data_IF_579881295172
#
_entry.id   IF_579881295172
#
_cell.length_a   1.000
_cell.length_b   1.000
_cell.length_c   1.000
_cell.angle_alpha   90.00
_cell.angle_beta   90.00
_cell.angle_gamma   90.00
#
_symmetry.space_group_name_H-M   'P 1'
#
loop_
_entity.id
_entity.type
_entity.pdbx_description
1 polymer ?
#
# COMPACT_ATOMS: atom_id res chain seq x y z
N UNK A 1 1.66 -85.78 -10.24
CA UNK A 1 1.97 -84.77 -9.94
C UNK A 1 2.43 -83.69 -10.11
N UNK A 2 2.27 -82.99 -11.38
CA UNK A 2 2.75 -81.99 -11.92
C UNK A 2 2.13 -80.34 -11.50
N UNK A 3 3.10 -79.73 -10.67
CA UNK A 3 2.51 -78.33 -10.63
C UNK A 3 3.07 -77.48 -11.36
N UNK A 4 2.10 -76.96 -12.20
CA UNK A 4 1.88 -75.78 -13.46
C UNK A 4 2.37 -74.56 -12.65
N UNK A 5 2.95 -73.44 -12.80
CA UNK A 5 3.09 -72.55 -11.76
C UNK A 5 2.62 -71.46 -12.98
N UNK A 6 1.41 -70.75 -13.43
CA UNK A 6 1.13 -69.65 -14.17
C UNK A 6 2.05 -68.66 -13.29
N UNK A 7 2.60 -67.94 -13.98
CA UNK A 7 3.22 -66.55 -13.62
C UNK A 7 2.10 -65.41 -14.44
N UNK A 8 1.65 -64.49 -13.82
CA UNK A 8 0.55 -63.72 -14.39
C UNK A 8 1.52 -62.68 -14.54
N UNK A 9 1.83 -61.75 -15.47
CA UNK A 9 2.48 -60.83 -16.03
C UNK A 9 1.04 -59.48 -15.38
N UNK A 10 1.44 -58.89 -14.25
CA UNK A 10 0.25 -57.64 -14.45
C UNK A 10 1.63 -56.56 -14.94
N UNK A 11 0.44 -55.99 -16.21
CA UNK A 11 1.33 -54.77 -16.76
C UNK A 11 0.51 -53.79 -16.21
N UNK A 12 1.10 -52.99 -15.24
CA UNK A 12 1.10 -51.51 -14.79
C UNK A 12 1.08 -50.49 -15.86
N UNK A 13 -0.09 -50.43 -16.56
CA UNK A 13 -0.11 -48.88 -17.21
C UNK A 13 0.36 -48.15 -16.74
N UNK A 14 1.50 -47.28 -16.30
CA UNK A 14 1.91 -45.89 -15.57
C UNK A 14 1.35 -45.11 -16.76
N UNK A 15 0.43 -44.60 -16.46
CA UNK A 15 -0.15 -42.92 -16.68
C UNK A 15 1.00 -42.00 -15.99
N UNK A 16 1.91 -41.75 -17.02
CA UNK A 16 2.77 -40.77 -16.81
C UNK A 16 1.52 -39.04 -17.01
N UNK A 17 1.67 -39.16 -15.82
CA UNK A 17 0.84 -37.16 -15.59
C UNK A 17 1.88 -36.55 -16.74
N UNK A 18 0.98 -35.79 -17.74
CA UNK A 18 1.61 -34.56 -18.18
C UNK A 18 2.25 -33.70 -17.35
N UNK A 19 3.40 -33.57 -17.24
CA UNK A 19 4.57 -32.33 -16.67
C UNK A 19 4.19 -31.23 -17.39
N UNK A 20 3.45 -30.33 -16.32
CA UNK A 20 2.69 -28.47 -16.98
C UNK A 20 3.98 -28.04 -17.39
N UNK A 21 3.88 -28.07 -18.58
CA UNK A 21 5.00 -27.30 -19.56
C UNK A 21 5.00 -25.67 -18.63
N UNK A 22 6.12 -25.36 -17.74
CA UNK A 22 6.44 -24.22 -17.29
C UNK A 22 7.42 -23.18 -17.60
N UNK A 23 7.13 -21.88 -17.56
CA UNK A 23 7.97 -21.02 -17.95
C UNK A 23 8.38 -19.78 -16.72
N UNK A 24 9.65 -19.84 -16.44
CA UNK A 24 10.05 -19.10 -15.18
C UNK A 24 9.75 -17.05 -16.05
N UNK A 25 9.47 -16.18 -15.46
CA UNK A 25 9.10 -14.86 -16.00
C UNK A 25 9.95 -14.09 -15.04
N UNK A 26 10.12 -13.16 -15.32
CA UNK A 26 10.54 -12.12 -14.35
C UNK A 26 9.41 -10.11 -14.66
N UNK A 27 9.32 -10.05 -13.22
CA UNK A 27 8.75 -8.32 -12.96
C UNK A 27 8.98 -7.91 -14.61
N UNK A 28 8.09 -6.56 -14.64
CA UNK A 28 7.86 -5.73 -15.61
C UNK A 28 9.09 -6.27 -16.98
N UNK A 29 8.73 -7.41 -17.32
CA UNK A 29 9.54 -7.87 -18.28
C UNK A 29 8.84 -8.41 -19.70
N UNK A 30 8.81 -8.37 -20.91
CA UNK A 30 7.76 -9.04 -21.94
C UNK A 30 7.68 -10.67 -21.74
N UNK A 31 7.41 -11.51 -21.71
CA UNK A 31 7.73 -13.07 -21.91
C UNK A 31 6.44 -13.43 -23.04
N UNK A 32 6.55 -14.75 -23.58
CA UNK A 32 5.85 -15.21 -24.54
C UNK A 32 4.90 -16.96 -23.37
N UNK A 33 3.98 -16.68 -23.99
CA UNK A 33 3.09 -17.79 -22.66
C UNK A 33 2.07 -18.49 -24.21
N UNK A 34 2.32 -19.86 -24.30
CA UNK A 34 1.68 -20.95 -25.29
C UNK A 34 0.43 -21.27 -24.36
N UNK A 35 -0.51 -21.24 -25.30
CA UNK A 35 -1.94 -21.91 -24.75
C UNK A 35 -1.24 -22.88 -23.73
N UNK A 36 -2.21 -23.57 -22.85
CA UNK A 36 -1.92 -24.70 -21.63
C UNK A 36 -0.34 -24.49 -21.26
N UNK A 37 0.18 -23.45 -21.33
CA UNK A 37 1.17 -23.67 -20.24
C UNK A 37 1.09 -22.49 -18.89
N UNK A 38 2.10 -22.83 -18.26
CA UNK A 38 1.96 -21.91 -17.09
C UNK A 38 3.44 -21.13 -16.94
N UNK A 39 3.01 -19.96 -16.64
CA UNK A 39 4.03 -18.85 -16.69
C UNK A 39 4.17 -18.58 -14.71
N UNK A 40 5.45 -18.66 -14.27
CA UNK A 40 5.84 -18.91 -12.88
C UNK A 40 6.71 -17.39 -12.24
N UNK A 41 6.20 -16.57 -11.76
CA UNK A 41 6.75 -15.42 -11.32
C UNK A 41 7.18 -15.78 -9.83
N UNK A 42 8.58 -15.62 -9.47
CA UNK A 42 9.12 -17.00 -7.99
C UNK A 42 8.76 -15.61 -6.85
N UNK A 43 9.11 -14.62 -7.10
CA UNK A 43 9.66 -13.16 -6.41
C UNK A 43 8.03 -13.27 -5.73
N UNK A 44 6.54 -13.16 -6.34
CA UNK A 44 5.61 -12.82 -5.88
C UNK A 44 4.70 -14.36 -5.40
N UNK A 45 5.15 -15.18 -5.82
CA UNK A 45 4.64 -16.78 -5.53
C UNK A 45 3.26 -16.77 -6.86
N UNK A 46 3.60 -15.81 -7.94
CA UNK A 46 2.52 -15.99 -8.74
C UNK A 46 2.33 -17.11 -9.62
N UNK A 47 1.17 -18.13 -10.25
CA UNK A 47 1.64 -18.83 -11.43
C UNK A 47 0.25 -18.25 -12.41
N UNK A 48 0.28 -18.21 -14.20
CA UNK A 48 -0.17 -17.88 -14.69
C UNK A 48 -0.35 -18.98 -15.42
N UNK A 49 -1.87 -19.32 -15.79
CA UNK A 49 -1.83 -20.36 -16.62
C UNK A 49 -2.31 -20.21 -17.59
N UNK A 50 -2.17 -19.75 -19.30
CA UNK A 50 -3.20 -19.57 -20.24
C UNK A 50 -4.03 -20.69 -20.63
N UNK A 51 -5.69 -20.67 -20.12
CA UNK A 51 -6.26 -21.33 -20.46
C UNK A 51 -6.76 -21.51 -22.17
N UNK A 52 -7.47 -20.32 -22.59
CA UNK A 52 -8.01 -20.78 -23.94
C UNK A 52 -8.34 -18.85 -24.24
N UNK A 53 -8.33 -18.90 -25.49
CA UNK A 53 -9.15 -18.39 -26.20
C UNK A 53 -10.44 -18.05 -26.54
N UNK A 54 -11.06 -17.36 -25.98
CA UNK A 54 -12.70 -17.57 -25.81
C UNK A 54 -13.12 -16.06 -27.07
N UNK A 55 -12.61 -15.76 -27.64
CA UNK A 55 -12.97 -15.01 -28.88
C UNK A 55 -11.63 -14.41 -29.72
N UNK A 56 -11.66 -14.84 -31.02
CA UNK A 56 -10.89 -14.19 -32.11
C UNK A 56 -11.64 -14.09 -33.25
N UNK A 57 -12.19 -12.51 -33.56
CA UNK A 57 -12.48 -12.05 -34.67
C UNK A 57 -11.50 -10.76 -35.15
N UNK A 58 -10.14 -10.72 -34.65
CA UNK A 58 -9.34 -10.21 -35.01
C UNK A 58 -9.70 -10.09 -36.78
N UNK A 59 -9.09 -9.09 -37.57
CA UNK A 59 -9.42 -8.76 -39.21
C UNK A 59 -8.22 -9.65 -39.93
N UNK A 60 -9.23 -11.26 -40.66
CA UNK A 60 -7.72 -11.78 -41.26
C UNK A 60 -6.40 -11.01 -41.67
N UNK A 61 -5.53 -10.89 -41.88
CA UNK A 61 -4.52 -9.91 -42.31
C UNK A 61 -4.59 -10.26 -43.80
N UNK A 62 -4.99 -11.24 -44.74
CA UNK A 62 -4.91 -11.68 -45.92
C UNK A 62 -6.40 -10.55 -46.94
N UNK A 63 -7.05 -9.88 -46.04
CA UNK A 63 -8.58 -9.54 -45.85
C UNK A 63 -8.64 -8.10 -45.74
N UNK A 64 -9.53 -7.47 -46.47
CA UNK A 64 -9.88 -5.42 -46.03
C UNK A 64 -11.02 -5.86 -45.23
N UNK A 65 -11.18 -5.47 -43.77
CA UNK A 65 -12.35 -5.11 -43.01
C UNK A 65 -12.69 -3.87 -43.02
N UNK A 66 -13.79 -3.86 -42.53
CA UNK A 66 -14.59 -2.56 -41.96
C UNK A 66 -14.31 -2.27 -40.46
N UNK A 67 -14.22 -3.28 -39.77
CA UNK A 67 -13.82 -3.32 -38.37
C UNK A 67 -12.49 -4.46 -38.40
N UNK A 68 -11.21 -3.45 -37.25
CA UNK A 68 -10.49 -4.54 -37.14
C UNK A 68 -10.47 -5.80 -36.40
N UNK A 69 -11.60 -5.68 -35.56
CA UNK A 69 -11.86 -7.18 -35.00
C UNK A 69 -11.42 -7.23 -33.00
N UNK A 70 -11.90 -8.39 -32.17
CA UNK A 70 -10.94 -8.34 -31.17
C UNK A 70 -10.28 -9.52 -31.07
N UNK A 71 -9.45 -10.24 -30.11
CA UNK A 71 -8.86 -11.04 -28.99
C UNK A 71 -9.57 -10.93 -27.67
N UNK A 72 -10.17 -12.17 -26.76
CA UNK A 72 -10.31 -12.19 -25.52
C UNK A 72 -9.35 -13.39 -25.39
N UNK A 73 -8.62 -13.57 -24.54
CA UNK A 73 -7.85 -14.81 -24.23
C UNK A 73 -8.41 -14.64 -22.49
N UNK A 74 -7.87 -16.13 -21.84
CA UNK A 74 -8.50 -16.46 -20.65
C UNK A 74 -7.21 -16.93 -19.43
N UNK A 75 -6.77 -16.20 -18.56
CA UNK A 75 -5.66 -16.77 -17.69
C UNK A 75 -6.37 -17.09 -16.62
N UNK A 76 -6.12 -18.33 -15.97
CA UNK A 76 -5.96 -18.64 -14.39
C UNK A 76 -4.78 -17.95 -13.35
N UNK A 77 -5.48 -17.69 -12.68
CA UNK A 77 -4.27 -16.78 -11.79
C UNK A 77 -3.55 -17.13 -10.39
N UNK A 78 -2.95 -18.02 -9.99
CA UNK A 78 -2.79 -18.35 -8.62
C UNK A 78 -1.93 -17.27 -8.12
N UNK A 79 -1.41 -17.02 -6.81
CA UNK A 79 -0.94 -16.65 -6.11
C UNK A 79 -0.82 -17.37 -4.47
N UNK A 80 0.31 -17.51 -4.27
CA UNK A 80 0.34 -18.10 -2.56
C UNK A 80 -0.54 -19.17 -2.75
N UNK A 81 -0.32 -20.42 -3.44
CA UNK A 81 -1.08 -20.84 -4.33
C UNK A 81 -2.62 -20.79 -3.74
N UNK A 82 -2.97 -19.91 -3.48
CA UNK A 82 -4.75 -19.38 -3.93
C UNK A 82 -5.23 -19.15 -5.14
N UNK A 83 -5.95 -19.99 -5.48
CA UNK A 83 -6.84 -19.73 -6.63
C UNK A 83 -7.25 -18.35 -7.13
N UNK A 84 -6.94 -17.45 -7.79
CA UNK A 84 -7.78 -15.95 -7.36
C UNK A 84 -8.68 -15.98 -9.06
N UNK A 85 -8.96 -17.13 -9.30
CA UNK A 85 -9.84 -17.07 -10.76
C UNK A 85 -9.10 -16.79 -12.17
N UNK A 86 -10.38 -16.63 -12.91
CA UNK A 86 -10.60 -16.27 -14.54
C UNK A 86 -10.47 -15.09 -14.65
N UNK A 87 -8.87 -14.52 -15.31
CA UNK A 87 -9.16 -13.14 -15.78
C UNK A 87 -9.31 -13.18 -17.25
N UNK A 88 -10.02 -12.73 -17.86
CA UNK A 88 -9.90 -12.01 -19.72
C UNK A 88 -9.46 -10.90 -19.71
N UNK A 89 -8.53 -11.03 -20.93
CA UNK A 89 -7.51 -9.82 -21.03
C UNK A 89 -8.40 -10.09 -22.88
N UNK A 90 -8.93 -8.15 -23.15
CA UNK A 90 -9.43 -8.45 -24.48
C UNK A 90 -8.68 -7.21 -25.23
N UNK A 91 -8.48 -7.72 -26.54
CA UNK A 91 -7.46 -6.54 -27.21
C UNK A 91 -8.37 -6.47 -27.97
N UNK A 92 -8.48 -5.30 -28.13
CA UNK A 92 -9.56 -4.46 -29.67
C UNK A 92 -8.97 -3.86 -30.70
N UNK A 93 -9.00 -4.62 -31.97
CA UNK A 93 -8.16 -3.60 -32.70
C UNK A 93 -8.60 -2.03 -33.03
N UNK A 94 -7.36 -1.38 -33.64
CA UNK A 94 -7.47 -0.05 -33.29
C UNK A 94 -7.80 0.96 -31.82
N UNK A 95 -7.81 0.45 -30.97
CA UNK A 95 -7.18 0.94 -29.73
C UNK A 95 -6.04 0.74 -29.40
N UNK A 96 -5.23 1.84 -29.20
CA UNK A 96 -3.89 1.88 -28.27
C UNK A 96 -3.54 1.48 -27.15
N UNK A 97 -4.62 1.17 -26.69
CA UNK A 97 -5.07 0.97 -25.17
C UNK A 97 -4.65 -0.44 -24.80
N UNK A 98 -3.49 -1.27 -24.64
CA UNK A 98 -3.18 -2.73 -24.06
C UNK A 98 -4.22 -3.01 -23.16
N UNK A 99 -4.96 -4.30 -22.97
CA UNK A 99 -5.90 -5.05 -22.23
C UNK A 99 -5.08 -5.04 -21.00
N UNK A 100 -5.68 -4.56 -19.58
CA UNK A 100 -5.09 -4.81 -18.59
C UNK A 100 -6.22 -5.07 -17.51
N UNK A 101 -5.81 -6.04 -16.71
CA UNK A 101 -5.90 -6.61 -15.77
C UNK A 101 -5.67 -6.20 -13.95
N UNK A 102 -6.09 -5.93 -12.80
CA UNK A 102 -5.45 -6.05 -11.88
C UNK A 102 -5.47 -6.59 -10.87
N UNK A 103 -4.64 -7.50 -9.52
CA UNK A 103 -5.24 -8.26 -8.87
C UNK A 103 -4.17 -7.94 -7.79
N UNK A 104 -4.42 -8.03 -6.34
CA UNK A 104 -3.33 -8.30 -5.20
C UNK A 104 -2.01 -7.08 -5.41
N UNK A 105 -2.13 -5.71 -6.04
CA UNK A 105 -1.39 -5.06 -6.18
C UNK A 105 -0.15 -5.39 -7.14
N UNK A 106 -0.58 -6.23 -8.21
CA UNK A 106 0.04 -6.34 -9.95
C UNK A 106 -1.03 -6.28 -10.52
N UNK A 107 -0.40 -6.15 -12.04
CA UNK A 107 -1.21 -5.64 -13.03
C UNK A 107 -0.79 -6.61 -14.23
N UNK A 108 -1.50 -7.02 -14.90
CA UNK A 108 -1.52 -8.29 -16.32
C UNK A 108 -1.71 -7.69 -17.42
N UNK A 109 -0.35 -6.80 -18.28
CA UNK A 109 -0.89 -6.36 -19.54
C UNK A 109 -0.65 -7.53 -21.43
N UNK A 110 -1.68 -7.80 -21.94
CA UNK A 110 -1.62 -7.89 -23.00
C UNK A 110 -0.85 -7.67 -24.17
N UNK A 111 0.15 -7.47 -24.22
CA UNK A 111 0.74 -7.12 -25.41
C UNK A 111 0.12 -7.44 -27.14
N UNK A 112 0.20 -8.66 -26.82
CA UNK A 112 -0.24 -9.47 -28.57
C UNK A 112 -0.29 -10.54 -28.28
N UNK A 113 -1.14 -11.21 -29.18
CA UNK A 113 -1.60 -12.85 -29.47
C UNK A 113 -1.18 -13.66 -30.66
N UNK A 114 -0.47 -13.86 -30.95
CA UNK A 114 0.14 -14.80 -31.78
C UNK A 114 -0.46 -16.30 -32.26
N UNK A 115 -0.94 -16.91 -33.38
CA UNK A 115 -0.75 -16.29 -34.37
C UNK A 115 -1.90 -14.87 -35.06
N UNK A 116 -1.34 -14.36 -36.04
CA UNK A 116 -2.73 -13.49 -36.31
C UNK A 116 -3.10 -14.39 -37.35
N UNK A 117 -4.64 -14.17 -37.15
CA UNK A 117 -5.59 -14.38 -38.09
C UNK A 117 -5.35 -14.44 -39.84
N UNK A 118 -5.50 -15.57 -40.58
CA UNK A 118 -5.85 -15.75 -42.05
C UNK A 118 -7.11 -16.27 -42.63
N UNK A 119 -7.58 -15.63 -43.82
CA UNK A 119 -9.25 -16.35 -43.94
C UNK A 119 -8.61 -17.83 -44.53
N UNK A 120 -7.73 -18.37 -45.03
CA UNK A 120 -7.67 -19.45 -45.33
C UNK A 120 -7.22 -20.45 -44.03
N UNK A 121 -7.09 -20.03 -42.80
CA UNK A 121 -6.46 -20.88 -42.06
C UNK A 121 -7.34 -20.90 -40.69
N UNK A 122 -7.71 -22.53 -39.97
CA UNK A 122 -8.04 -22.16 -38.57
C UNK A 122 -6.78 -22.70 -38.18
N UNK A 123 -7.02 -21.50 -36.75
CA UNK A 123 -6.02 -21.81 -35.97
C UNK A 123 -6.38 -22.67 -34.17
N UNK A 124 -5.61 -23.59 -34.36
CA UNK A 124 -6.01 -24.12 -32.59
C UNK A 124 -5.33 -23.94 -31.71
N UNK A 125 -6.25 -24.16 -30.61
CA UNK A 125 -5.51 -23.54 -29.64
C UNK A 125 -4.24 -24.25 -29.25
N UNK A 126 -3.83 -24.82 -29.31
CA UNK A 126 -2.52 -24.87 -29.52
C UNK A 126 -1.61 -24.41 -29.99
N UNK A 127 -1.92 -23.94 -31.08
CA UNK A 127 -1.19 -22.46 -31.49
C UNK A 127 -0.98 -21.51 -31.31
N UNK A 128 -1.73 -21.10 -30.04
CA UNK A 128 -2.07 -19.43 -29.73
C UNK A 128 -0.33 -19.24 -28.78
N UNK A 129 -0.10 -18.00 -28.87
CA UNK A 129 1.13 -18.00 -28.09
C UNK A 129 0.26 -16.31 -27.63
N UNK A 130 0.40 -16.15 -26.28
CA UNK A 130 0.53 -14.21 -26.02
C UNK A 130 1.59 -13.90 -25.37
N UNK A 131 1.83 -12.65 -25.92
CA UNK A 131 2.86 -11.95 -25.27
C UNK A 131 2.11 -11.36 -24.05
N UNK A 132 2.85 -11.47 -22.97
CA UNK A 132 2.51 -10.56 -21.92
C UNK A 132 3.33 -10.15 -21.26
N UNK A 133 3.07 -9.04 -20.08
CA UNK A 133 3.92 -8.35 -19.02
C UNK A 133 2.85 -8.48 -17.76
N UNK A 134 3.41 -9.09 -16.50
CA UNK A 134 3.34 -8.95 -15.26
C UNK A 134 4.05 -7.96 -14.59
N UNK A 135 3.60 -7.01 -13.90
CA UNK A 135 3.95 -5.85 -13.53
C UNK A 135 3.57 -5.11 -11.91
N UNK A 136 4.02 -4.42 -11.20
CA UNK A 136 3.07 -4.02 -9.99
C UNK A 136 2.60 -3.00 -10.17
N UNK A 137 1.43 -2.49 -9.24
CA UNK A 137 0.44 -1.55 -9.75
C UNK A 137 0.46 -0.91 -7.96
N UNK A 138 0.29 0.47 -8.43
CA UNK A 138 -0.55 0.61 -6.89
C UNK A 138 -1.19 0.54 -6.24
N UNK A 139 -2.67 0.08 -7.28
CA UNK A 139 -4.07 -0.31 -7.57
C UNK A 139 -4.13 -1.13 -5.82
N UNK A 140 -5.13 -0.97 -4.96
CA UNK A 140 -5.58 -1.55 -4.07
C UNK A 140 -6.75 -2.90 -4.28
N UNK A 141 -6.78 -3.72 -5.12
CA UNK A 141 -7.35 -4.91 -5.40
C UNK A 141 -7.73 -6.27 -4.46
N UNK A 142 -8.76 -6.46 -4.01
CA UNK A 142 -9.02 -7.45 -3.14
C UNK A 142 -9.42 -8.09 -4.31
N UNK A 143 -9.68 -9.77 -4.19
CA UNK A 143 -10.19 -10.49 -4.68
C UNK A 143 -11.10 -11.55 -3.73
N UNK A 144 -12.25 -11.45 -4.43
CA UNK A 144 -13.14 -12.71 -3.73
C UNK A 144 -12.90 -13.72 -4.78
N UNK A 145 -12.01 -14.62 -3.85
CA UNK A 145 -11.32 -15.92 -5.06
C UNK A 145 -13.14 -16.63 -5.56
N UNK A 146 -12.76 -17.73 -5.88
CA UNK A 146 -13.93 -18.57 -6.47
C UNK A 146 -13.90 -19.81 -5.55
N UNK A 147 -15.06 -20.29 -5.16
CA UNK A 147 -15.51 -20.66 -4.34
C UNK A 147 -15.97 -20.54 -2.42
N UNK A 148 -15.85 -19.28 -2.72
CA UNK A 148 -15.87 -18.93 -1.26
C UNK A 148 -17.32 -18.12 -0.54
N UNK A 149 -18.00 -18.80 -1.72
CA UNK A 149 -19.61 -18.96 -1.15
C UNK A 149 -19.67 -20.16 -0.22
N UNK A 150 -18.90 -21.09 -0.13
CA UNK A 150 -18.85 -21.75 0.83
C UNK A 150 -17.90 -22.25 1.88
N UNK A 151 -18.64 -22.03 2.99
CA UNK A 151 -17.25 -23.10 3.89
C UNK A 151 -16.12 -23.37 3.65
N UNK A 152 -15.17 -23.10 4.42
CA UNK A 152 -13.78 -23.40 4.35
C UNK A 152 -12.80 -22.32 4.08
N UNK A 153 -12.85 -21.47 3.45
CA UNK A 153 -12.24 -20.03 3.15
C UNK A 153 -11.64 -19.73 4.42
N UNK A 154 -12.66 -19.57 5.49
CA UNK A 154 -11.90 -18.63 6.38
C UNK A 154 -10.68 -19.12 7.49
N UNK A 155 -11.01 -20.85 7.62
CA UNK A 155 -9.98 -21.21 8.58
C UNK A 155 -8.06 -20.57 8.09
N UNK A 156 -8.53 -20.63 6.31
CA UNK A 156 -7.09 -19.75 5.99
C UNK A 156 -6.75 -18.25 5.56
N UNK A 157 -8.14 -17.67 5.84
CA UNK A 157 -8.12 -16.47 5.80
C UNK A 157 -7.82 -16.00 4.12
N UNK A 158 -8.87 -16.68 3.27
CA UNK A 158 -8.96 -16.53 2.17
C UNK A 158 -9.89 -16.28 1.26
N UNK A 159 -11.18 -16.03 2.00
CA UNK A 159 -12.63 -15.65 1.60
C UNK A 159 -12.13 -14.17 0.98
N UNK A 160 -11.46 -13.09 1.46
CA UNK A 160 -11.11 -12.06 0.60
C UNK A 160 -9.68 -12.57 0.52
N UNK A 161 -8.89 -11.95 -0.71
CA UNK A 161 -7.40 -12.10 -0.97
C UNK A 161 -6.93 -10.77 -1.56
N UNK A 162 -6.15 -10.29 -0.69
CA UNK A 162 -5.78 -11.03 0.89
C UNK A 162 -6.75 -10.39 1.47
N UNK A 163 -6.29 -11.41 2.90
CA UNK A 163 -7.74 -11.38 3.74
C UNK A 163 -7.89 -9.41 4.66
N UNK A 164 -6.48 -8.88 4.68
CA UNK A 164 -5.90 -7.88 5.35
C UNK A 164 -5.26 -7.15 4.05
N UNK A 165 -5.24 -5.39 4.25
CA UNK A 165 -4.39 -5.27 3.54
C UNK A 165 -4.21 -3.30 4.44
N UNK A 166 -3.00 -3.10 4.00
CA UNK A 166 -2.70 -1.91 4.43
C UNK A 166 -2.51 -0.78 3.96
N UNK A 167 -3.39 0.03 3.62
CA UNK A 167 -3.04 1.42 2.78
C UNK A 167 -2.95 2.60 3.25
N UNK A 168 -2.30 3.68 2.38
CA UNK A 168 -2.35 5.21 2.89
C UNK A 168 -3.64 6.02 3.08
N UNK A 169 -3.81 6.94 3.85
CA UNK A 169 -5.03 7.76 3.98
C UNK A 169 -5.23 8.44 2.58
N UNK A 170 -6.61 8.08 2.19
CA UNK A 170 -6.92 8.45 0.90
C UNK A 170 -7.07 7.64 -0.30
N UNK A 171 -6.68 6.46 -0.22
CA UNK A 171 -6.35 5.11 -1.01
C UNK A 171 -7.37 4.93 -1.20
N UNK A 172 -7.86 4.44 -2.43
CA UNK A 172 -9.08 3.57 -3.29
C UNK A 172 -8.55 2.02 -3.06
N UNK A 173 -9.66 1.46 -2.50
CA UNK A 173 -9.42 0.01 -2.13
C UNK A 173 -10.69 -0.61 -2.98
N UNK A 174 -10.50 -1.28 -3.96
CA UNK A 174 -11.26 -2.19 -4.68
C UNK A 174 -11.19 -3.75 -5.16
N UNK A 175 -12.92 -4.11 -4.72
CA UNK A 175 -13.16 -5.55 -4.53
C UNK A 175 -13.58 -6.18 -5.50
N UNK A 176 -12.65 -7.27 -6.48
CA UNK A 176 -13.40 -7.85 -7.55
C UNK A 176 -14.28 -9.28 -7.10
N UNK A 177 -14.98 -9.48 -7.47
CA UNK A 177 -15.95 -10.96 -7.33
C UNK A 177 -15.61 -11.81 -8.89
N UNK A 178 -14.74 -12.56 -8.21
CA UNK A 178 -13.97 -13.64 -8.77
C UNK A 178 -14.93 -15.31 -8.61
N UNK A 179 -15.94 -15.00 -7.39
CA UNK A 179 -16.55 -16.36 -7.25
C UNK A 179 -17.95 -16.15 -8.61
N UNK A 180 -18.61 -17.35 -8.96
CA UNK A 180 -19.12 -17.68 -9.60
C UNK A 180 -21.17 -17.05 -8.55
N UNK A 181 -20.83 -17.21 -7.41
CA UNK A 181 -21.83 -16.66 -6.70
C UNK A 181 -21.52 -15.01 -6.07
N UNK A 182 -22.99 -14.78 -5.78
CA UNK A 182 -22.85 -13.04 -5.48
C UNK A 182 -22.15 -13.12 -4.01
N UNK A 183 -21.55 -11.99 -4.17
CA UNK A 183 -21.15 -11.26 -2.67
C UNK A 183 -21.60 -10.08 -2.06
N UNK A 184 -21.37 -9.50 -0.91
CA UNK A 184 -21.25 -8.19 -0.82
C UNK A 184 -20.03 -8.18 0.55
N UNK A 185 -19.58 -6.49 0.28
CA UNK A 185 -18.07 -5.77 0.72
C UNK A 185 -19.66 -4.94 1.82
N UNK A 186 -19.47 -5.47 2.93
CA UNK A 186 -20.06 -4.21 4.44
C UNK A 186 -19.41 -4.19 5.25
N UNK A 187 -18.98 -3.06 5.57
CA UNK A 187 -18.20 -2.40 6.94
C UNK A 187 -18.79 -2.78 8.30
N UNK A 188 -18.02 -3.16 9.11
CA UNK A 188 -18.89 -3.75 10.53
C UNK A 188 -18.15 -5.07 10.71
N UNK A 189 -19.10 -5.74 11.72
CA UNK A 189 -18.51 -7.32 12.13
C UNK A 189 -19.91 -8.29 12.34
N UNK A 190 -19.71 -9.62 12.21
CA UNK A 190 -20.75 -10.14 12.35
C UNK A 190 -21.20 -10.46 13.76
N UNK A 191 -21.03 -9.90 14.80
CA UNK A 191 -21.35 -9.71 15.95
C UNK A 191 -22.56 -8.23 16.24
N UNK A 192 -21.70 -7.10 16.07
CA UNK A 192 -22.43 -6.09 15.80
C UNK A 192 -23.13 -6.03 14.73
N UNK A 193 -23.15 -6.25 13.44
CA UNK A 193 -23.69 -6.32 12.47
C UNK A 193 -22.62 -4.96 11.55
N UNK A 194 -23.99 -4.19 10.79
CA UNK A 194 -23.23 -3.31 9.71
C UNK A 194 -23.01 -2.11 10.43
N UNK A 195 -21.89 -1.22 10.88
CA UNK A 195 -22.01 0.49 11.48
C UNK A 195 -21.86 1.07 10.35
N UNK A 196 -22.51 0.86 8.92
CA UNK A 196 -22.86 1.90 8.29
C UNK A 196 -21.82 3.11 7.87
N UNK A 197 -20.58 2.45 7.37
CA UNK A 197 -19.59 3.66 6.94
C UNK A 197 -19.37 3.02 5.25
N UNK A 198 -19.58 1.80 4.87
CA UNK A 198 -19.78 1.43 3.50
C UNK A 198 -20.33 -0.17 3.46
N UNK A 199 -21.23 -0.08 2.36
CA UNK A 199 -21.55 -1.21 1.56
C UNK A 199 -21.68 -1.20 -0.13
N UNK A 200 -21.41 -2.43 -0.33
CA UNK A 200 -21.41 -2.33 -1.59
C UNK A 200 -23.10 -2.64 -2.33
N UNK A 201 -23.56 -3.33 -1.73
CA UNK A 201 -24.82 -3.91 -2.12
C UNK A 201 -24.20 -5.23 -2.33
N UNK A 202 -25.07 -6.20 -3.51
CA UNK A 202 -24.74 -7.31 -4.01
C UNK A 202 -23.74 -6.76 -5.09
N UNK A 203 -22.44 -7.58 -5.28
CA UNK A 203 -21.41 -7.85 -6.63
C UNK A 203 -21.68 -9.28 -6.93
N UNK A 204 -22.29 -9.19 -8.64
CA UNK A 204 -22.57 -9.91 -9.04
C UNK A 204 -20.93 -10.45 -9.37
N UNK A 205 -20.90 -11.87 -10.00
CA UNK A 205 -19.96 -12.14 -10.75
C UNK A 205 -19.29 -11.38 -12.01
N UNK A 206 -17.66 -10.92 -11.78
CA UNK A 206 -16.75 -10.55 -12.57
C UNK A 206 -16.76 -8.83 -11.99
N UNK A 207 -18.43 -8.29 -11.41
CA UNK A 207 -18.00 -7.43 -10.99
C UNK A 207 -17.37 -6.50 -9.82
N UNK A 208 -17.30 -5.27 -9.71
CA UNK A 208 -16.28 -4.59 -9.06
C UNK A 208 -17.00 -3.59 -7.94
N UNK A 209 -16.61 -3.53 -6.33
CA UNK A 209 -16.96 -2.35 -5.74
C UNK A 209 -15.80 -1.45 -5.11
N UNK A 210 -15.57 0.11 -5.09
CA UNK A 210 -14.65 0.11 -4.76
C UNK A 210 -15.10 0.98 -3.81
N UNK A 211 -14.67 1.78 -3.11
CA UNK A 211 -14.55 2.54 -2.13
C UNK A 211 -12.88 3.63 -1.20
N UNK A 212 -13.81 4.70 -0.97
CA UNK A 212 -11.91 5.51 -0.88
C UNK A 212 -11.79 5.89 0.69
N UNK A 213 -10.96 5.27 1.45
CA UNK A 213 -10.76 5.23 2.55
C UNK A 213 -10.04 7.13 3.07
N UNK A 214 -10.93 7.24 3.65
CA UNK A 214 -10.54 9.24 4.40
C UNK A 214 -9.86 9.02 5.91
N UNK A 215 -10.40 8.36 6.68
CA UNK A 215 -10.02 8.39 7.93
C UNK A 215 -8.87 7.62 8.60
N UNK A 216 -7.75 7.39 9.25
CA UNK A 216 -6.90 6.25 9.73
C UNK A 216 -7.67 5.90 10.98
N UNK A 217 -8.05 4.30 10.58
CA UNK A 217 -8.39 3.57 11.23
C UNK A 217 -8.40 2.23 10.96
N UNK A 218 -8.12 1.12 11.55
CA UNK A 218 -8.78 -0.43 10.91
C UNK A 218 -10.50 -0.05 10.62
N UNK A 219 -11.17 -0.93 9.34
CA UNK A 219 -12.06 -0.92 8.81
C UNK A 219 -12.34 -2.49 8.74
N UNK A 220 -12.60 -3.05 9.78
CA UNK A 220 -13.19 -4.48 9.27
C UNK A 220 -14.39 -4.33 8.88
N UNK A 221 -14.94 -6.08 7.76
CA UNK A 221 -16.09 -5.42 7.12
C UNK A 221 -16.16 -7.51 6.94
N UNK A 222 -17.26 -7.34 6.29
CA UNK A 222 -17.58 -9.12 6.13
C UNK A 222 -18.72 -8.85 5.03
N UNK A 223 -19.30 -10.20 4.62
CA UNK A 223 -20.35 -10.58 3.58
C UNK A 223 -21.20 -10.68 4.37
N UNK A 224 -22.44 -10.38 4.43
CA UNK A 224 -23.77 -10.25 4.32
C UNK A 224 -24.73 -11.58 4.10
N UNK A 225 -24.05 -12.05 3.19
CA UNK A 225 -25.15 -13.51 3.14
C UNK A 225 -24.03 -14.73 3.04
N UNK A 226 -22.90 -14.74 3.43
CA UNK A 226 -21.76 -15.57 3.89
C UNK A 226 -21.09 -15.16 5.01
N UNK A 227 -21.60 -14.99 6.63
CA UNK A 227 -21.05 -14.63 7.41
C UNK A 227 -19.54 -15.46 7.68
N UNK A 228 -19.35 -16.24 7.21
CA UNK A 228 -17.72 -16.49 7.54
C UNK A 228 -16.76 -15.70 6.73
N UNK A 229 -16.94 -15.02 5.63
CA UNK A 229 -16.19 -14.29 5.49
C UNK A 229 -15.94 -12.77 5.43
N UNK A 230 -15.04 -12.83 6.21
CA UNK A 230 -14.61 -11.61 7.18
C UNK A 230 -13.16 -10.83 6.08
N UNK A 231 -13.25 -9.66 6.54
CA UNK A 231 -11.81 -9.02 6.37
C UNK A 231 -11.21 -7.80 6.75
N UNK A 232 -10.17 -7.59 6.79
CA UNK A 232 -9.74 -5.80 7.19
C UNK A 232 -9.39 -4.89 6.76
N UNK A 233 -9.38 -4.02 6.02
CA UNK A 233 -8.81 -2.95 5.49
C UNK A 233 -7.68 -1.73 6.33
N UNK A 234 -6.87 -2.02 7.05
CA UNK A 234 -5.98 -0.80 7.76
C UNK A 234 -5.49 0.73 6.87
N UNK A 235 -6.07 1.76 7.30
CA UNK A 235 -5.69 2.66 6.92
C UNK A 235 -4.49 3.04 7.55
N UNK A 236 -3.42 2.67 6.89
CA UNK A 236 -1.83 3.17 7.97
C UNK A 236 -1.61 4.33 7.21
N UNK A 237 -0.65 5.10 8.42
CA UNK A 237 -0.55 6.42 7.94
C UNK A 237 1.47 5.84 7.52
N UNK A 238 1.79 6.32 6.35
CA UNK A 238 2.79 6.20 5.53
C UNK A 238 3.52 7.12 6.66
N UNK A 239 4.72 7.28 7.27
CA UNK A 239 5.41 8.19 7.99
C UNK A 239 6.63 8.68 7.32
N UNK A 240 5.77 10.27 6.62
CA UNK A 240 6.80 10.99 5.41
C UNK A 240 7.41 10.67 4.27
N UNK A 241 7.83 11.02 3.35
CA UNK A 241 8.28 10.49 1.94
C UNK A 241 10.09 10.12 2.77
N UNK A 242 9.99 8.92 2.53
CA UNK A 242 11.29 7.81 3.03
C UNK A 242 12.44 7.94 2.64
N UNK A 243 12.64 9.10 1.72
CA UNK A 243 13.97 9.63 1.42
C UNK A 243 14.59 11.23 2.64
N UNK A 244 13.25 11.17 3.19
CA UNK A 244 13.42 12.63 4.10
C UNK A 244 14.11 11.52 5.24
N UNK A 245 15.08 12.68 6.13
CA UNK A 245 15.53 12.54 7.27
C UNK A 245 14.73 12.86 8.86
N UNK A 246 13.76 12.18 9.18
CA UNK A 246 12.92 12.12 10.26
C UNK A 246 13.50 12.23 11.93
N UNK A 247 13.00 12.83 12.54
CA UNK A 247 13.98 13.24 13.61
C UNK A 247 12.63 12.94 15.17
N UNK A 248 12.89 12.07 15.79
CA UNK A 248 12.17 11.37 16.85
C UNK A 248 12.26 11.75 17.87
N UNK A 249 11.59 12.92 18.66
CA UNK A 249 11.91 12.87 20.21
C UNK A 249 10.06 12.41 20.85
N UNK A 250 11.10 12.52 21.97
CA UNK A 250 9.80 11.68 22.94
C UNK A 250 9.48 12.41 24.42
N UNK A 251 8.25 12.68 24.77
CA UNK A 251 8.09 13.75 26.28
C UNK A 251 6.69 13.31 26.44
N UNK A 252 6.93 13.23 28.19
CA UNK A 252 5.65 12.74 28.69
C UNK A 252 5.07 14.02 30.03
N UNK A 253 3.95 13.64 29.52
CA UNK A 253 2.83 13.52 31.16
C UNK A 253 3.51 13.65 32.54
N UNK A 254 3.27 14.62 33.39
CA UNK A 254 4.29 14.59 35.03
C UNK A 254 3.46 13.41 35.68
N UNK A 255 2.43 12.80 35.17
CA UNK A 255 2.09 11.61 35.97
C UNK A 255 2.52 10.57 35.00
N UNK A 256 2.93 10.34 33.92
CA UNK A 256 3.54 9.59 33.06
C UNK A 256 2.72 8.91 32.07
N UNK A 257 0.94 9.12 32.03
CA UNK A 257 -0.06 8.44 31.87
C UNK A 257 0.13 8.64 30.39
N UNK A 258 0.48 9.83 29.60
CA UNK A 258 0.44 10.03 28.07
C UNK A 258 1.47 10.23 28.00
N UNK A 259 2.44 9.75 26.71
CA UNK A 259 4.03 9.40 26.45
C UNK A 259 3.32 10.51 24.93
N UNK A 260 4.46 11.40 24.78
CA UNK A 260 3.94 12.04 23.50
C UNK A 260 5.46 11.87 22.47
N UNK A 261 5.16 11.13 21.49
CA UNK A 261 6.22 11.46 20.55
C UNK A 261 5.96 12.51 19.28
N UNK A 262 6.75 12.56 19.32
CA UNK A 262 7.08 13.45 17.68
C UNK A 262 7.68 13.20 16.98
N UNK A 263 7.71 12.74 15.57
CA UNK A 263 8.19 12.64 14.52
C UNK A 263 8.26 13.48 13.71
N UNK A 264 9.21 14.52 12.50
CA UNK A 264 9.48 15.50 12.21
C UNK A 264 10.30 15.42 11.36
N UNK A 265 10.05 16.27 9.99
CA UNK A 265 10.76 16.51 9.11
C UNK A 265 12.12 17.81 9.44
N UNK A 266 13.18 17.24 8.93
CA UNK A 266 13.86 18.60 8.57
C UNK A 266 13.44 19.86 8.38
N UNK A 267 13.84 20.79 9.58
CA UNK A 267 12.81 22.17 9.32
C UNK A 267 14.08 22.24 7.54
N UNK A 268 13.47 23.17 6.90
CA UNK A 268 14.02 23.53 5.63
C UNK A 268 13.09 24.87 5.09
N UNK A 269 13.88 25.73 4.65
CA UNK A 269 13.31 27.33 4.34
C UNK A 269 12.67 26.69 2.78
N UNK A 270 11.73 27.53 3.07
CA UNK A 270 10.41 27.17 1.68
C UNK A 270 9.89 25.94 1.36
N UNK A 271 9.92 24.70 2.04
CA UNK A 271 9.22 23.75 2.38
C UNK A 271 8.25 23.66 3.92
N UNK A 272 6.93 22.83 3.63
CA UNK A 272 6.26 22.96 4.80
C UNK A 272 7.23 21.73 5.65
N UNK A 273 7.04 22.14 7.80
CA UNK A 273 7.52 21.16 8.31
C UNK A 273 6.45 19.65 8.46
N UNK A 274 6.44 18.96 8.35
CA UNK A 274 5.53 17.62 8.71
C UNK A 274 5.94 17.33 10.07
N UNK A 275 5.00 17.06 10.91
CA UNK A 275 4.97 16.38 12.26
C UNK A 275 3.78 15.36 12.23
N UNK A 276 4.40 14.74 12.94
CA UNK A 276 3.30 13.48 13.22
C UNK A 276 3.18 13.36 14.76
N UNK A 277 2.45 13.17 15.63
CA UNK A 277 2.10 13.15 16.57
C UNK A 277 1.63 11.62 17.20
N UNK A 278 2.09 10.67 18.29
CA UNK A 278 1.96 10.04 18.62
C UNK A 278 2.00 9.70 20.07
N UNK A 279 0.49 9.18 20.87
CA UNK A 279 -0.04 9.27 21.66
C UNK A 279 0.21 8.13 22.30
N UNK A 280 0.82 7.65 23.35
CA UNK A 280 1.36 6.72 24.13
C UNK A 280 0.93 6.21 25.41
N UNK A 281 0.53 5.47 26.41
CA UNK A 281 0.63 5.11 27.72
C UNK A 281 1.83 4.49 28.04
N UNK A 282 2.22 4.37 29.21
CA UNK A 282 3.01 4.00 29.88
C UNK A 282 3.81 2.65 29.76
N UNK A 283 3.18 2.05 28.62
CA UNK A 283 3.36 0.49 28.03
C UNK A 283 3.25 1.02 26.66
N UNK A 284 3.58 1.52 26.61
CA UNK A 284 4.23 2.00 24.61
C UNK A 284 2.73 1.88 23.61
N UNK A 285 2.01 1.44 24.30
CA UNK A 285 0.84 1.13 23.18
C UNK A 285 -0.04 2.25 23.41
N UNK A 286 -0.48 2.59 22.03
CA UNK A 286 -1.58 3.67 21.21
C UNK A 286 -2.59 4.36 22.26
N UNK A 287 -2.60 5.48 22.61
CA UNK A 287 -3.88 5.64 23.32
C UNK A 287 -4.88 6.29 22.45
N UNK A 288 -6.34 6.10 22.74
CA UNK A 288 -7.53 6.27 21.70
C UNK A 288 -8.12 7.31 21.89
N UNK A 289 -8.49 8.34 21.18
CA UNK A 289 -9.55 9.54 21.69
C UNK A 289 -8.80 10.73 22.68
N UNK A 290 -7.84 10.84 21.90
CA UNK A 290 -6.76 11.58 22.89
C UNK A 290 -7.12 13.33 21.99
N UNK A 291 -7.32 14.37 23.02
CA UNK A 291 -7.76 15.54 22.67
C UNK A 291 -6.37 16.33 22.57
N UNK A 292 -5.90 17.58 22.03
CA UNK A 292 -4.90 18.28 22.24
C UNK A 292 -4.77 19.51 21.44
N UNK A 293 -3.76 20.47 22.29
CA UNK A 293 -3.47 22.53 21.35
C UNK A 293 -1.83 21.63 20.93
N UNK A 294 -1.54 22.31 19.70
CA UNK A 294 -0.65 21.88 19.03
C UNK A 294 0.40 23.27 18.72
N UNK A 295 1.61 23.58 19.01
CA UNK A 295 2.03 25.24 18.81
C UNK A 295 3.46 24.07 18.28
N UNK A 296 3.80 25.05 17.02
CA UNK A 296 4.92 25.12 17.15
C UNK A 296 5.68 26.69 16.47
N UNK A 297 7.24 26.60 17.35
CA UNK A 297 7.84 27.86 17.49
C UNK A 297 9.03 27.57 16.70
N UNK A 298 9.72 28.85 16.08
CA UNK A 298 10.77 28.82 15.35
C UNK A 298 11.18 30.45 15.53
N UNK A 299 12.67 30.29 15.91
CA UNK A 299 12.94 31.90 16.47
C UNK A 299 12.17 32.75 17.40
N UNK A 300 11.87 32.15 18.57
CA UNK A 300 11.06 32.66 19.67
C UNK A 300 9.72 33.42 19.07
N UNK A 301 9.39 32.81 17.65
CA UNK A 301 7.65 33.08 17.01
C UNK A 301 7.12 31.94 16.76
N UNK A 302 5.93 31.96 17.48
CA UNK A 302 4.49 30.83 17.03
C UNK A 302 4.81 31.12 15.15
N UNK A 303 4.79 30.16 14.60
CA UNK A 303 4.79 29.95 13.04
C UNK A 303 3.54 29.16 12.81
N UNK A 304 2.90 28.09 13.61
CA UNK A 304 2.43 27.50 13.34
C UNK A 304 1.33 27.04 14.83
N UNK A 305 -0.21 26.76 14.80
CA UNK A 305 -0.76 26.70 16.17
C UNK A 305 -1.94 26.08 15.75
N UNK A 306 -2.92 25.09 16.51
CA UNK A 306 -3.76 24.45 16.06
C UNK A 306 -4.84 24.32 17.66
N UNK A 307 -5.68 24.79 17.96
CA UNK A 307 -6.35 24.52 19.31
C UNK A 307 -7.59 23.14 18.92
N UNK A 308 -7.95 22.45 20.52
CA UNK A 308 -8.95 21.65 20.27
C UNK A 308 -9.08 20.62 18.86
N UNK A 309 -7.95 19.73 18.66
CA UNK A 309 -7.69 18.74 17.87
C UNK A 309 -7.83 17.59 19.05
N UNK A 310 -8.60 16.58 17.90
CA UNK A 310 -8.82 15.46 18.52
C UNK A 310 -8.38 14.19 17.47
N UNK A 311 -7.50 13.06 18.41
CA UNK A 311 -7.15 11.84 17.61
C UNK A 311 -7.98 11.25 18.56
N UNK A 312 -8.38 9.97 17.18
CA UNK A 312 -9.14 8.48 17.36
C UNK A 312 -8.26 7.87 17.74
N UNK A 313 -7.08 7.57 16.71
CA UNK A 313 -6.38 6.46 16.82
C UNK A 313 -5.17 6.76 17.88
N UNK A 314 -5.09 7.50 18.33
CA UNK A 314 -3.54 8.56 18.97
C UNK A 314 -2.57 8.31 18.06
N UNK A 315 -2.54 8.90 16.88
CA UNK A 315 -1.85 9.19 15.72
C UNK A 315 -2.10 10.77 15.31
N UNK A 316 -1.60 11.81 14.93
CA UNK A 316 -2.26 12.87 14.10
C UNK A 316 -0.97 13.29 13.64
N UNK A 317 -1.18 14.14 11.99
CA UNK A 317 -0.93 14.38 11.36
C UNK A 317 -0.60 16.30 10.93
N UNK A 318 0.44 16.90 10.78
CA UNK A 318 -0.01 18.36 10.78
C UNK A 318 1.34 18.98 9.73
N UNK A 319 0.92 19.61 9.13
CA UNK A 319 1.80 20.41 8.02
C UNK A 319 2.06 21.89 8.69
N UNK A 320 2.86 22.20 9.00
CA UNK A 320 2.92 23.98 8.97
C UNK A 320 2.77 25.02 7.55
N UNK A 321 2.39 25.85 7.49
CA UNK A 321 3.27 26.86 5.89
C UNK A 321 4.57 26.92 6.22
N UNK A 322 4.87 26.88 4.68
CA UNK A 322 6.60 26.78 4.34
C UNK A 322 7.09 27.71 4.91
N UNK A 323 8.71 27.02 5.37
CA UNK A 323 9.25 27.40 6.60
C UNK A 323 10.34 28.59 5.91
N UNK A 324 10.50 29.63 6.82
CA UNK A 324 11.50 31.02 6.53
C UNK A 324 12.78 30.53 6.76
N UNK A 325 12.83 29.81 7.18
CA UNK A 325 14.20 29.58 8.06
C UNK A 325 14.65 28.17 8.26
N UNK A 326 15.96 27.83 8.22
CA UNK A 326 16.45 26.11 8.55
C UNK A 326 16.57 25.98 10.08
N UNK A 327 16.57 27.04 10.56
CA UNK A 327 16.80 26.91 11.72
C UNK A 327 15.58 25.92 12.64
N UNK A 328 16.40 25.54 14.04
CA UNK A 328 15.56 23.99 14.65
C UNK A 328 13.87 24.69 15.23
N UNK A 329 13.13 24.24 15.29
CA UNK A 329 11.73 24.04 15.84
C UNK A 329 11.82 23.90 17.41
N UNK A 330 10.90 24.27 18.10
CA UNK A 330 10.36 24.14 19.29
C UNK A 330 9.06 23.39 18.97
N UNK A 331 8.59 22.34 19.89
CA UNK A 331 6.75 22.12 19.39
C UNK A 331 6.87 21.73 20.66
N UNK A 332 5.48 22.46 21.15
CA UNK A 332 4.52 22.26 22.35
C UNK A 332 3.25 21.38 21.57
N UNK A 333 2.87 20.06 22.76
CA UNK A 333 1.79 19.41 22.52
C UNK A 333 0.67 19.95 24.02
N UNK A 334 -0.47 20.17 23.95
CA UNK A 334 -0.86 20.23 24.97
C UNK A 334 -2.21 19.46 25.75
N UNK A 335 -1.87 18.66 26.39
CA UNK A 335 -3.37 17.33 26.26
C UNK A 335 -4.26 18.29 26.94
N UNK A 336 -5.36 17.96 26.22
CA UNK A 336 -6.75 18.99 27.01
C UNK A 336 -7.42 17.37 27.55
N UNK A 337 -7.15 16.08 27.10
CA UNK A 337 -7.92 15.12 28.41
C UNK A 337 -8.09 13.91 26.85
N UNK A 338 -8.58 12.45 27.67
CA UNK A 338 -8.66 11.20 26.94
C UNK A 338 -10.30 10.92 26.57
N UNK A 339 -11.18 11.12 25.52
CA UNK A 339 -12.11 11.04 25.69
C UNK A 339 -12.64 11.44 23.91
N UNK A 340 -14.16 11.03 24.07
CA UNK A 340 -14.72 11.80 22.79
C UNK A 340 -14.96 13.49 23.31
N UNK A 341 -14.60 13.66 21.76
CA UNK A 341 -14.54 15.51 21.54
C UNK A 341 -16.15 15.87 22.25
N UNK A 342 -16.06 17.22 22.31
CA UNK A 342 -17.29 18.13 23.23
C UNK A 342 -17.70 17.26 24.09
N UNK A 343 -17.16 16.48 25.09
CA UNK A 343 -17.69 15.58 26.23
C UNK A 343 -16.39 15.86 27.35
N UNK A 344 -15.92 17.18 27.83
CA UNK A 344 -14.77 17.36 28.83
C UNK A 344 -15.33 16.97 29.94
N UNK A 345 -16.33 16.61 30.35
CA UNK A 345 -16.98 15.65 31.62
C UNK A 345 -16.72 14.63 31.79
N UNK A 346 -16.61 14.07 30.90
CA UNK A 346 -16.26 12.44 30.90
C UNK A 346 -14.66 12.38 30.37
N UNK A 347 -13.98 13.46 30.18
CA UNK A 347 -12.52 12.93 29.72
C UNK A 347 -11.48 12.85 31.05
N UNK A 348 -10.45 11.80 30.77
CA UNK A 348 -10.16 11.21 31.44
C UNK A 348 -8.13 11.91 31.89
N UNK A 349 -7.38 11.33 32.25
CA UNK A 349 -5.91 11.49 32.10
C UNK A 349 -5.69 13.56 32.22
N UNK A 350 -4.65 13.69 31.77
CA UNK A 350 -3.69 14.70 32.01
C UNK A 350 -5.00 15.90 31.34
N UNK A 351 -5.17 17.27 31.94
CA UNK A 351 -5.89 18.19 31.59
C UNK A 351 -5.67 19.70 31.42
N UNK A 352 -4.90 19.63 30.69
CA UNK A 352 -4.06 21.37 30.03
C UNK A 352 -2.86 21.15 30.54
N UNK A 353 -1.90 20.09 30.63
CA UNK A 353 -0.55 19.72 30.88
C UNK A 353 -0.26 20.09 29.04
N UNK A 354 1.44 21.13 29.53
CA UNK A 354 2.25 20.85 28.07
C UNK A 354 3.17 20.18 28.18
N UNK A 355 3.59 19.62 26.58
CA UNK A 355 4.63 18.54 26.86
C UNK A 355 5.36 18.95 25.87
N UNK A 356 6.75 19.71 25.99
CA UNK A 356 7.58 20.86 25.25
C UNK A 356 8.73 19.82 24.59
N UNK A 357 9.24 20.08 23.31
CA UNK A 357 9.87 19.31 22.69
C UNK A 357 10.69 20.47 22.12
N UNK A 358 12.02 20.76 22.54
CA UNK A 358 13.21 21.79 22.04
C UNK A 358 14.10 21.23 20.88
N UNK A 359 14.20 22.37 20.16
CA UNK A 359 15.92 21.87 18.98
C UNK A 359 15.51 21.01 18.01
N UNK A 360 14.30 20.72 17.21
CA UNK A 360 14.18 19.87 16.22
C UNK A 360 14.50 20.21 14.99
N UNK A 361 16.02 20.09 14.46
CA UNK A 361 16.71 19.32 15.29
C UNK A 361 17.87 19.40 15.93
N UNK A 362 18.48 18.93 17.03
CA UNK A 362 19.25 19.02 17.90
C UNK A 362 20.84 19.18 16.69
N UNK A 363 21.24 20.34 17.00
CA UNK A 363 22.41 20.54 15.99
C UNK A 363 23.63 20.27 17.53
N UNK A 364 24.69 19.02 16.93
CA UNK A 364 25.65 18.94 18.47
C UNK A 364 26.56 20.48 18.41
N UNK A 365 26.90 21.16 19.61
CA UNK A 365 27.58 21.91 20.01
C UNK A 365 29.05 21.76 19.25
N UNK A 366 29.30 21.12 18.73
CA UNK A 366 30.80 20.99 17.86
C UNK A 366 31.04 22.07 16.47
N UNK A 367 30.16 22.83 16.33
CA UNK A 367 30.27 23.24 14.59
C UNK A 367 30.55 24.43 14.90
N UNK A 368 30.55 24.94 16.01
CA UNK A 368 31.01 26.11 15.55
C UNK A 368 32.66 26.58 15.37
N UNK A 369 32.55 26.16 14.01
CA UNK A 369 33.82 26.39 12.59
C UNK A 369 34.47 28.12 12.97
N UNK A 370 35.72 28.19 13.77
CA UNK A 370 36.18 29.09 13.60
C UNK A 370 35.58 30.35 12.11
N UNK A 371 35.58 31.30 12.27
CA UNK A 371 35.63 32.36 11.37
C UNK A 371 36.44 33.43 12.36
N UNK A 372 37.71 32.88 12.28
CA UNK A 372 38.30 33.72 12.69
C UNK A 372 39.78 33.05 11.64
N UNK A 373 39.52 34.31 11.20
CA UNK A 373 40.87 34.78 10.38
C UNK A 373 40.59 35.97 9.09
N UNK A 374 41.58 36.90 9.07
CA UNK A 374 41.68 37.94 8.01
C UNK A 374 40.79 39.11 8.01
N UNK A 375 40.61 39.72 8.88
CA UNK A 375 40.93 41.10 8.35
C UNK A 375 42.18 41.74 9.30
N UNK A 376 43.49 41.71 8.07
CA UNK A 376 44.65 42.46 8.39
C UNK A 376 44.23 44.01 8.23
N UNK A 377 44.26 44.80 9.09
CA UNK A 377 44.31 46.18 9.47
C UNK A 377 45.67 46.51 9.28
N UNK A 378 46.39 47.08 8.39
CA UNK A 378 47.52 47.59 8.93
C UNK A 378 47.01 48.93 9.63
N UNK A 379 47.43 49.26 10.57
CA UNK A 379 47.92 50.47 10.96
C UNK A 379 48.96 50.25 11.99
N UNK A 380 49.68 50.46 11.15
CA UNK A 380 51.35 51.16 11.73
C UNK A 380 50.97 52.74 12.19
N UNK A 381 50.80 53.12 13.54
CA UNK A 381 51.17 54.13 14.39
C UNK A 381 52.29 53.87 15.11
N UNK A 382 53.30 54.64 13.98
CA UNK A 382 54.37 55.17 15.23
C UNK A 382 53.76 55.51 16.94
N UNK A 383 54.64 54.81 18.18
CA UNK A 383 55.01 56.44 19.12
C UNK A 383 55.97 56.64 19.36
N UNK A 384 56.14 58.19 18.87
CA UNK A 384 56.99 59.16 19.06
C UNK A 384 57.21 59.05 20.63
N UNK A 385 58.45 58.25 21.52
CA UNK A 385 59.19 58.81 22.64
C UNK A 385 60.15 59.46 22.22
N UNK A 386 60.06 60.62 22.92
CA UNK A 386 61.31 61.65 23.24
C UNK A 386 62.01 61.31 24.82
N UNK A 387 62.72 61.68 24.88
CA UNK A 387 63.39 62.24 25.94
C UNK A 387 63.35 61.16 27.41
N UNK A 388 64.04 61.04 28.54
CA UNK A 388 65.65 61.32 28.93
C UNK A 388 65.81 60.46 29.54
N UNK A 389 67.57 60.52 29.47
CA UNK A 389 68.22 60.49 30.72
C UNK A 389 68.62 59.14 31.83
N UNK A 390 69.47 58.61 32.08
CA UNK A 390 70.74 58.87 32.70
C UNK A 390 71.87 58.24 32.85
N UNK A 391 73.32 58.65 32.20
CA UNK A 391 74.56 58.10 32.94
C UNK A 391 74.97 57.14 32.03
#
# INVERSE_FOLDING_TARGET
MLLIVLVSFVYTTHYAMAEDESVEVKLATQFQLKAEQTAILESDNIKMKFLNVTQDSRCPSDVTCVWEGQVTIVVNIKQNDQDLGNFKLTQIGGQEKVAVQNFVGQKIELIEVNPYPKSTEDIQLSDYVATLVISDTPDRTIIIPPGTSKQGCEEKMICYFPNNIEIEQNAVVTWKNMDSEMHTVTSGNIIDGPDNVFSSGLIKPEETFSYKFTTMRPYDYYCMIHPWMTGSVTVEFVPFDVNKRIITKEGMTSDSSVIVVVQATEPINTEQLGMHLYFKNSTQSLLTTVNYDLEVIQNSKTIFSLTKQYSHAGIAEHWTDPLQYDSPVDVRVKILGIGLPDDESNWTGPKGEIVMFSAIPEFPLSTLLVIGAAFAVIFLAKPISKLNLKL
#
